data_IF_624338544563
#
_entry.id   IF_624338544563
#
_cell.length_a   1.000
_cell.length_b   1.000
_cell.length_c   1.000
_cell.angle_alpha   90.00
_cell.angle_beta   90.00
_cell.angle_gamma   90.00
#
_symmetry.space_group_name_H-M   'P 1'
#
loop_
_entity.id
_entity.type
_entity.pdbx_description
1 polymer ?
#
# COMPACT_ATOMS: atom_id res chain seq x y z
N UNK A 1 11.97 -19.28 8.26
CA UNK A 1 12.66 -18.20 8.29
C UNK A 1 11.73 -16.96 9.03
N UNK A 2 12.76 -16.42 9.52
CA UNK A 2 12.16 -15.63 10.63
C UNK A 2 10.85 -14.76 9.81
N UNK A 3 9.52 -14.15 10.13
CA UNK A 3 8.70 -13.73 9.80
C UNK A 3 9.38 -11.98 9.78
N UNK A 4 8.78 -11.58 8.83
CA UNK A 4 8.85 -10.00 8.42
C UNK A 4 8.02 -9.04 8.85
N UNK A 5 6.96 -9.29 9.10
CA UNK A 5 5.76 -8.14 9.99
C UNK A 5 5.43 -8.51 11.36
N UNK A 6 4.91 -7.37 11.87
CA UNK A 6 5.13 -7.62 13.36
C UNK A 6 3.29 -7.72 13.29
N UNK A 7 2.82 -9.22 13.18
CA UNK A 7 1.47 -9.12 12.97
C UNK A 7 0.53 -8.96 14.64
N UNK A 8 1.32 -8.94 15.75
CA UNK A 8 0.68 -8.85 17.22
C UNK A 8 0.54 -7.14 17.18
N UNK A 9 1.48 -6.31 16.35
CA UNK A 9 1.09 -5.42 16.75
C UNK A 9 0.19 -4.29 15.66
N UNK A 10 0.51 -5.17 14.47
CA UNK A 10 -0.74 -4.87 13.42
C UNK A 10 -2.49 -5.51 13.87
N UNK A 11 -2.18 -6.48 14.26
CA UNK A 11 -3.69 -6.57 15.41
C UNK A 11 -3.95 -5.95 16.32
N UNK A 12 -3.08 -5.25 17.81
CA UNK A 12 -3.56 -4.45 18.21
C UNK A 12 -3.66 -2.80 17.64
N UNK A 13 -3.54 -2.52 16.33
CA UNK A 13 -3.76 -1.19 15.99
C UNK A 13 -5.43 -0.44 16.33
N UNK A 14 -5.90 0.14 16.66
CA UNK A 14 -7.67 0.27 16.63
C UNK A 14 -7.69 1.13 15.47
N UNK A 15 -9.02 0.33 14.68
CA UNK A 15 -9.53 0.57 13.62
C UNK A 15 -10.48 2.14 13.93
N UNK A 16 -9.90 3.24 13.27
CA UNK A 16 -10.66 4.39 13.55
C UNK A 16 -11.99 4.78 12.65
N UNK A 17 -12.90 4.87 13.05
CA UNK A 17 -14.85 4.60 11.81
C UNK A 17 -14.56 6.56 11.22
N UNK A 18 -14.51 7.21 11.90
CA UNK A 18 -14.86 8.91 12.07
C UNK A 18 -14.74 9.18 10.71
N UNK A 19 -13.77 8.91 9.63
CA UNK A 19 -14.37 9.80 8.36
C UNK A 19 -14.26 8.48 7.47
N UNK A 20 -13.65 7.37 7.80
CA UNK A 20 -13.77 5.98 7.06
C UNK A 20 -12.95 5.16 7.70
N UNK A 21 -13.39 3.45 7.89
CA UNK A 21 -12.68 2.96 8.22
C UNK A 21 -11.54 2.72 7.94
N UNK A 22 -10.16 3.13 8.72
CA UNK A 22 -8.73 2.99 8.66
C UNK A 22 -7.92 2.99 10.08
N UNK A 23 -7.22 1.93 9.97
CA UNK A 23 -5.68 2.33 10.83
C UNK A 23 -4.14 2.13 10.65
N UNK A 24 -3.69 3.00 11.05
CA UNK A 24 -2.17 3.02 10.89
C UNK A 24 -1.35 2.42 11.75
N UNK A 25 -0.05 1.75 11.70
CA UNK A 25 0.85 1.60 12.35
C UNK A 25 2.34 2.03 12.16
N UNK A 26 3.13 2.54 13.40
CA UNK A 26 4.56 2.75 12.68
C UNK A 26 5.22 1.35 13.39
N UNK A 27 6.59 1.41 12.61
CA UNK A 27 7.30 0.32 12.85
C UNK A 27 6.53 -1.24 12.87
N UNK A 28 6.10 -1.41 11.65
CA UNK A 28 5.24 -2.63 10.93
C UNK A 28 6.29 -3.65 10.92
N UNK A 29 7.31 -3.79 11.19
CA UNK A 29 8.19 -5.23 11.22
C UNK A 29 8.63 -5.78 12.68
N UNK A 30 9.50 -6.63 12.62
CA UNK A 30 9.70 -7.05 13.40
C UNK A 30 10.87 -6.36 14.33
N UNK A 31 11.58 -6.51 14.18
CA UNK A 31 12.95 -5.80 14.03
C UNK A 31 13.17 -4.85 12.83
N UNK A 32 14.44 -3.47 13.54
CA UNK A 32 15.71 -2.99 13.03
C UNK A 32 16.26 -3.72 12.03
N UNK A 33 16.68 -5.03 12.44
CA UNK A 33 17.66 -5.73 10.96
C UNK A 33 16.75 -5.97 9.99
N UNK A 34 15.31 -6.59 10.26
CA UNK A 34 14.56 -6.60 9.15
C UNK A 34 14.68 -5.40 7.51
N UNK A 35 14.58 -4.48 8.75
CA UNK A 35 14.23 -3.06 7.93
C UNK A 35 15.26 -2.71 7.43
N UNK A 36 16.60 -3.18 7.63
CA UNK A 36 17.74 -3.04 6.58
C UNK A 36 17.65 -3.39 5.35
N UNK A 37 17.70 -4.60 5.67
CA UNK A 37 17.88 -6.50 4.39
C UNK A 37 16.42 -5.58 3.60
N UNK A 38 15.23 -5.08 4.03
CA UNK A 38 13.76 -4.81 3.04
C UNK A 38 14.69 -3.88 2.25
N UNK A 39 15.37 -2.79 2.66
CA UNK A 39 16.02 -1.52 2.01
C UNK A 39 17.00 -2.15 0.91
N UNK A 40 17.72 -2.94 1.18
CA UNK A 40 18.94 -3.32 0.41
C UNK A 40 18.26 -4.41 -0.76
N UNK A 41 17.46 -5.22 -0.24
CA UNK A 41 16.34 -6.05 -1.46
C UNK A 41 15.38 -5.69 -2.20
N UNK A 42 15.07 -4.19 -1.77
CA UNK A 42 13.90 -3.94 -2.87
C UNK A 42 14.56 -3.57 -4.43
N UNK A 43 13.17 -3.83 -5.10
CA UNK A 43 13.67 -3.68 -6.81
C UNK A 43 14.04 -2.34 -7.01
N UNK A 44 15.38 -2.37 -7.58
CA UNK A 44 15.93 -1.33 -8.36
C UNK A 44 15.02 -0.61 -9.55
N UNK A 45 13.94 0.45 -9.04
CA UNK A 45 12.71 1.08 -9.76
C UNK A 45 13.61 2.51 -9.98
N UNK A 46 14.29 2.90 -11.17
CA UNK A 46 14.26 4.42 -11.08
C UNK A 46 13.63 5.28 -12.09
N UNK A 47 11.96 4.37 -11.91
CA UNK A 47 11.11 5.46 -13.11
C UNK A 47 10.18 5.68 -11.96
N UNK A 48 9.53 6.65 -12.62
CA UNK A 48 8.18 7.39 -11.56
C UNK A 48 7.07 6.21 -12.09
N UNK A 49 6.39 5.64 -11.38
CA UNK A 49 5.39 5.22 -11.68
C UNK A 49 4.47 3.80 -10.01
N UNK A 50 3.73 3.05 -10.38
CA UNK A 50 3.57 2.01 -10.14
C UNK A 50 3.37 1.03 -10.90
N UNK A 51 4.33 -0.27 -10.12
CA UNK A 51 5.19 -1.90 -10.84
C UNK A 51 4.47 -2.74 -10.14
N UNK A 52 3.66 -3.81 -10.98
CA UNK A 52 3.21 -4.62 -10.07
C UNK A 52 4.77 -5.33 -9.84
N UNK A 53 4.73 -6.45 -8.72
CA UNK A 53 5.79 -7.18 -8.39
C UNK A 53 6.38 -8.22 -8.98
N UNK A 54 5.47 -9.30 -9.96
CA UNK A 54 5.26 -9.92 -10.02
C UNK A 54 6.94 -9.62 -11.48
N UNK A 55 7.02 -8.88 -12.05
CA UNK A 55 8.16 -8.58 -13.25
C UNK A 55 9.33 -7.72 -12.90
N UNK A 56 9.37 -7.98 -11.28
CA UNK A 56 10.95 -7.01 -10.63
C UNK A 56 11.32 -8.27 -10.15
N UNK A 57 12.75 -8.08 -10.14
CA UNK A 57 13.73 -8.76 -9.27
C UNK A 57 13.78 -7.90 -8.23
N UNK A 58 13.97 -8.62 -6.97
CA UNK A 58 13.87 -8.31 -5.18
C UNK A 58 14.76 -8.99 -4.74
N UNK A 59 15.96 -8.95 -3.32
CA UNK A 59 16.22 -10.07 -2.75
C UNK A 59 15.03 -10.58 -1.75
N UNK A 60 16.22 -11.53 -1.12
CA UNK A 60 14.79 -12.51 -0.47
C UNK A 60 14.25 -11.86 0.66
N UNK A 61 14.30 -11.22 1.10
CA UNK A 61 13.37 -10.79 2.40
C UNK A 61 12.29 -10.06 1.91
N UNK A 62 12.35 -8.93 0.77
CA UNK A 62 11.62 -8.38 -0.09
C UNK A 62 10.69 -9.82 -0.24
N UNK A 63 10.58 -10.16 -1.24
CA UNK A 63 10.03 -11.85 -1.66
C UNK A 63 9.58 -12.41 -0.32
N UNK A 64 9.82 -12.31 0.72
CA UNK A 64 9.30 -12.99 1.98
C UNK A 64 7.76 -11.86 2.27
N UNK A 65 8.50 -10.61 2.49
CA UNK A 65 7.46 -9.36 2.92
C UNK A 65 6.24 -9.76 1.63
N UNK A 66 6.48 -10.31 0.88
CA UNK A 66 5.20 -10.27 -0.25
C UNK A 66 4.55 -11.32 -0.16
N UNK A 67 5.10 -12.05 0.34
CA UNK A 67 4.29 -13.58 0.45
C UNK A 67 3.81 -13.42 1.77
N UNK A 68 4.56 -12.64 2.71
CA UNK A 68 3.55 -12.30 3.86
C UNK A 68 2.33 -11.11 4.06
N UNK A 69 2.37 -10.38 3.12
CA UNK A 69 1.69 -9.77 3.15
C UNK A 69 0.26 -10.37 1.93
N UNK A 70 0.62 -11.07 0.81
CA UNK A 70 -0.59 -12.29 0.30
C UNK A 70 -1.01 -13.38 1.26
N UNK A 71 -0.53 -13.50 2.51
CA UNK A 71 -0.41 -15.04 3.07
C UNK A 71 -2.09 -14.90 3.78
N UNK A 72 -2.40 -15.57 4.31
CA UNK A 72 -3.72 -16.27 4.96
C UNK A 72 -4.16 -15.11 6.36
N UNK A 73 -2.66 -15.23 7.09
CA UNK A 73 -2.52 -14.77 8.76
C UNK A 73 -3.21 -12.93 8.16
N UNK A 74 -2.19 -12.21 7.73
CA UNK A 74 -2.71 -11.15 7.43
C UNK A 74 -4.22 -10.97 6.12
N UNK A 75 -4.44 -11.59 6.05
CA UNK A 75 -6.24 -11.35 5.65
C UNK A 75 -7.21 -11.60 6.51
N UNK A 76 -7.20 -12.63 7.19
CA UNK A 76 -7.94 -12.84 8.13
C UNK A 76 -8.09 -11.91 9.20
N UNK A 77 -6.64 -11.53 9.39
CA UNK A 77 -6.64 -9.95 10.27
C UNK A 77 -7.38 -8.89 9.86
N UNK A 78 -7.20 -8.69 8.74
CA UNK A 78 -7.75 -7.57 7.57
C UNK A 78 -9.03 -7.73 7.63
N UNK A 79 -9.82 -9.56 7.48
CA UNK A 79 -11.11 -9.29 7.44
C UNK A 79 -11.90 -9.16 8.80
N UNK A 80 -11.01 -9.16 10.04
CA UNK A 80 -11.58 -9.35 11.10
C UNK A 80 -11.35 -7.24 11.90
N UNK A 81 -10.47 -7.19 10.98
CA UNK A 81 -10.03 -5.50 11.32
C UNK A 81 -11.86 -4.87 10.46
N UNK A 82 -11.37 -4.99 9.24
CA UNK A 82 -12.54 -4.34 8.50
C UNK A 82 -14.24 -4.82 8.44
N UNK A 83 -14.16 -5.89 9.02
CA UNK A 83 -15.54 -6.64 8.79
C UNK A 83 -15.96 -6.63 7.82
N UNK A 84 -14.97 -7.11 6.99
CA UNK A 84 -15.25 -7.57 5.41
C UNK A 84 -15.06 -9.06 5.03
N UNK A 85 -15.88 -9.10 3.79
CA UNK A 85 -15.52 -11.12 3.59
C UNK A 85 -14.74 -10.61 2.05
N UNK A 86 -12.98 -11.20 2.75
CA UNK A 86 -11.99 -11.25 1.82
C UNK A 86 -11.82 -12.70 0.95
N UNK A 87 -12.44 -13.90 1.48
CA UNK A 87 -12.02 -15.17 0.92
C UNK A 87 -12.46 -14.90 -0.51
N UNK A 88 -11.64 -15.97 -1.00
CA UNK A 88 -11.40 -15.78 -2.53
C UNK A 88 -11.38 -14.68 -2.89
N UNK A 89 -10.97 -13.10 -2.91
CA UNK A 89 -10.98 -12.22 -3.39
C UNK A 89 -9.75 -12.06 -3.84
N UNK A 90 -9.26 -11.76 -5.55
CA UNK A 90 -7.68 -11.49 -5.28
C UNK A 90 -7.06 -10.38 -5.11
N UNK A 91 -5.52 -10.66 -5.05
CA UNK A 91 -4.64 -9.69 -4.18
C UNK A 91 -3.83 -8.88 -4.94
N UNK A 92 -3.50 -7.50 -5.31
CA UNK A 92 -2.79 -7.54 -6.40
C UNK A 92 -1.94 -6.13 -5.79
N UNK A 93 -0.32 -6.83 -5.34
CA UNK A 93 0.36 -5.96 -5.31
C UNK A 93 1.57 -5.15 -5.97
N UNK A 94 1.58 -4.03 -6.07
CA UNK A 94 2.50 -3.08 -6.58
C UNK A 94 3.47 -2.23 -6.10
N UNK A 95 4.70 -1.66 -6.40
CA UNK A 95 5.63 -0.97 -5.93
C UNK A 95 5.95 0.77 -6.32
N UNK A 96 6.44 1.41 -5.90
CA UNK A 96 6.84 2.55 -6.09
C UNK A 96 8.15 2.63 -5.60
N UNK A 97 9.23 3.08 -6.21
CA UNK A 97 10.58 3.22 -5.94
C UNK A 97 10.94 5.31 -5.92
N UNK A 98 10.08 5.80 -7.00
CA UNK A 98 10.56 7.01 -7.26
C UNK A 98 8.93 7.93 -7.45
N UNK A 99 8.77 8.85 -6.96
CA UNK A 99 7.40 9.62 -7.02
C UNK A 99 8.00 10.76 -7.61
N UNK A 100 7.17 11.55 -8.64
CA UNK A 100 7.74 12.57 -9.91
C UNK A 100 6.35 13.88 -8.72
N UNK A 101 6.92 15.03 -9.00
CA UNK A 101 6.29 16.05 -8.95
C UNK A 101 4.67 16.16 -9.40
N UNK A 102 3.80 15.49 -10.21
CA UNK A 102 2.52 15.50 -10.67
C UNK A 102 1.98 14.22 -9.58
N UNK A 103 2.58 13.65 -9.10
CA UNK A 103 1.77 12.31 -8.18
C UNK A 103 1.63 12.86 -6.75
N UNK A 104 0.85 12.11 -5.76
CA UNK A 104 0.40 12.87 -4.86
C UNK A 104 -1.12 13.66 -5.03
N UNK A 105 -1.53 13.58 -5.74
CA UNK A 105 -2.96 13.90 -6.18
C UNK A 105 -3.82 13.61 -5.20
N UNK A 106 -5.04 14.18 -4.83
CA UNK A 106 -6.31 13.65 -3.68
C UNK A 106 -6.77 12.83 -4.87
N UNK A 107 -7.08 11.65 -3.92
CA UNK A 107 -7.90 10.79 -4.67
C UNK A 107 -8.45 9.96 -3.68
N UNK A 108 -10.20 9.21 -4.16
CA UNK A 108 -10.45 8.10 -2.95
C UNK A 108 -10.07 6.77 -4.17
N UNK A 109 -9.78 5.61 -3.76
CA UNK A 109 -9.38 4.30 -4.48
C UNK A 109 -10.40 4.17 -5.29
N UNK A 110 -10.30 3.26 -6.35
CA UNK A 110 -11.39 2.49 -7.02
C UNK A 110 -12.01 2.17 -6.44
N UNK A 111 -13.63 1.91 -7.15
CA UNK A 111 -14.67 1.26 -6.58
C UNK A 111 -14.35 -0.29 -6.33
N UNK A 112 -13.44 -0.79 -7.00
CA UNK A 112 -12.94 -2.12 -7.65
C UNK A 112 -11.90 -2.90 -6.68
N UNK A 113 -11.67 -2.39 -5.72
CA UNK A 113 -10.94 -2.34 -4.17
C UNK A 113 -11.75 -2.18 -2.92
N UNK A 114 -11.23 -3.37 -2.42
CA UNK A 114 -12.18 -3.98 -0.54
C UNK A 114 -11.31 -2.84 0.19
N UNK A 115 -9.50 -3.40 -0.34
CA UNK A 115 -8.96 -3.01 1.25
C UNK A 115 -7.67 -2.12 0.37
N UNK A 116 -7.31 -1.76 0.54
CA UNK A 116 -5.94 -0.94 0.53
C UNK A 116 -5.13 -1.16 1.37
N UNK A 117 -3.55 -2.13 1.57
CA UNK A 117 -3.16 -1.44 2.51
C UNK A 117 -1.58 -1.03 2.11
N UNK A 118 -0.83 -0.18 2.34
CA UNK A 118 0.19 0.71 1.86
C UNK A 118 1.20 0.58 3.14
N UNK A 119 2.94 -0.32 3.04
CA UNK A 119 3.61 -0.10 3.87
C UNK A 119 4.78 1.08 2.92
N UNK A 120 5.61 1.81 3.96
CA UNK A 120 6.58 2.86 3.54
C UNK A 120 7.88 1.66 3.68
N UNK A 121 8.90 2.24 3.14
CA UNK A 121 10.64 1.28 3.15
C UNK A 121 11.93 2.38 3.10
N UNK A 122 11.29 3.56 3.24
CA UNK A 122 12.49 4.34 3.58
C UNK A 122 13.11 4.80 4.24
N UNK A 123 14.23 4.09 4.62
CA UNK A 123 14.90 4.01 5.81
C UNK A 123 15.02 4.93 7.25
N UNK A 124 15.29 6.85 6.40
CA UNK A 124 14.93 7.78 6.96
C UNK A 124 13.88 8.71 6.26
N UNK A 125 13.48 9.66 6.77
CA UNK A 125 12.29 10.55 6.12
C UNK A 125 12.52 11.77 6.98
N UNK A 126 13.46 12.50 6.06
CA UNK A 126 13.68 13.50 6.69
C UNK A 126 13.03 15.28 5.67
N UNK A 127 11.83 14.71 4.91
CA UNK A 127 11.33 15.88 4.22
C UNK A 127 9.90 16.61 4.71
N UNK A 128 9.43 17.30 5.04
CA UNK A 128 8.62 17.86 5.18
C UNK A 128 7.66 17.18 4.42
N UNK A 129 7.55 17.16 2.85
CA UNK A 129 6.73 16.85 1.72
C UNK A 129 6.29 15.21 1.76
N UNK A 130 5.31 14.72 0.77
CA UNK A 130 6.03 13.43 0.72
C UNK A 130 5.32 12.66 1.51
N UNK A 131 4.33 12.77 2.29
CA UNK A 131 4.13 12.27 4.16
C UNK A 131 2.30 12.06 3.00
N UNK A 132 1.84 11.00 3.73
CA UNK A 132 0.40 10.47 3.33
C UNK A 132 -0.39 11.36 4.52
N UNK A 133 -1.17 11.74 3.40
CA UNK A 133 -2.39 12.37 4.41
C UNK A 133 -3.52 12.36 4.17
N UNK A 134 -4.32 11.61 5.14
CA UNK A 134 -5.74 11.08 4.78
C UNK A 134 -6.24 12.43 5.32
N UNK A 135 -7.77 13.00 4.26
CA UNK A 135 -8.08 13.87 4.17
C UNK A 135 -10.23 13.69 4.55
N UNK A 136 -10.49 15.51 5.00
CA UNK A 136 -11.98 15.09 5.16
C UNK A 136 -12.41 15.18 3.91
N UNK A 137 -12.03 16.01 2.86
CA UNK A 137 -12.94 16.44 1.77
C UNK A 137 -11.70 16.11 0.61
N UNK A 138 -12.22 15.99 -0.83
CA UNK A 138 -11.22 16.13 -2.02
C UNK A 138 -10.72 17.24 -3.00
N UNK A 139 -10.42 18.22 -1.94
CA UNK A 139 -10.29 19.45 -2.71
C UNK A 139 -9.17 19.92 -2.29
N UNK A 140 -9.03 19.87 -0.75
CA UNK A 140 -7.95 20.79 -0.15
C UNK A 140 -6.90 19.58 0.90
N UNK A 141 -5.39 19.61 0.50
CA UNK A 141 -4.39 18.68 0.75
C UNK A 141 -3.91 18.99 2.00
N UNK A 142 -4.53 20.57 2.50
CA UNK A 142 -4.20 21.03 3.97
C UNK A 142 -5.65 20.42 4.69
N UNK A 143 -6.62 20.30 4.39
CA UNK A 143 -7.66 19.63 5.30
C UNK A 143 -7.50 17.98 5.48
N UNK A 144 -6.53 18.09 6.75
CA UNK A 144 -6.26 16.77 7.08
C UNK A 144 -6.77 16.22 8.03
N UNK A 145 -6.99 15.01 8.44
CA UNK A 145 -7.02 13.96 9.85
C UNK A 145 -5.82 13.90 10.63
N UNK A 146 -5.33 13.23 9.27
CA UNK A 146 -4.22 12.15 9.78
C UNK A 146 -3.47 12.72 8.91
N UNK A 147 -1.71 12.25 9.59
CA UNK A 147 -0.90 12.68 8.42
C UNK A 147 0.41 11.42 8.65
N UNK A 148 0.84 10.52 7.64
CA UNK A 148 1.64 9.57 7.86
C UNK A 148 3.17 9.65 7.55
N UNK A 149 3.93 9.31 8.20
CA UNK A 149 5.41 9.67 7.65
C UNK A 149 5.80 8.78 6.28
N UNK A 150 6.49 8.88 5.44
CA UNK A 150 6.76 7.86 4.11
C UNK A 150 8.26 6.80 4.57
N UNK A 151 8.46 6.92 6.74
CA UNK A 151 9.62 6.34 7.12
C UNK A 151 9.16 4.98 6.97
N UNK A 152 10.44 4.28 7.11
CA UNK A 152 10.46 2.62 7.13
C UNK A 152 9.35 2.01 8.43
N UNK A 153 8.62 1.31 7.64
CA UNK A 153 7.57 0.52 8.79
C UNK A 153 6.29 1.19 8.54
N UNK A 154 6.22 2.25 8.64
CA UNK A 154 4.75 3.48 8.66
C UNK A 154 4.20 2.64 7.59
N UNK A 155 3.06 1.88 8.16
CA UNK A 155 2.05 1.14 7.44
C UNK A 155 0.51 1.80 7.79
N UNK A 156 -0.32 1.58 6.67
CA UNK A 156 -1.61 2.48 6.81
C UNK A 156 -2.56 1.02 6.29
N UNK A 157 -3.74 0.77 6.98
CA UNK A 157 -4.93 -0.29 5.81
C UNK A 157 -5.97 0.55 6.15
N UNK A 158 -6.85 1.05 5.22
CA UNK A 158 -8.47 1.44 4.77
C UNK A 158 -9.50 0.27 4.05
N UNK A 159 -10.73 0.31 4.74
CA UNK A 159 -11.96 -0.25 3.81
C UNK A 159 -11.89 1.10 2.88
N UNK A 160 -11.84 0.52 1.20
CA UNK A 160 -12.27 1.14 0.18
C UNK A 160 -13.35 1.86 0.39
N UNK A 161 -13.88 2.95 0.25
CA UNK A 161 -15.09 3.89 -0.21
C UNK A 161 -15.21 5.17 -0.57
N UNK A 162 -16.17 5.82 -0.53
CA UNK A 162 -16.54 6.92 -1.61
C UNK A 162 -15.39 7.94 -1.02
N UNK A 163 -15.67 8.30 0.36
CA UNK A 163 -15.02 9.44 0.59
C UNK A 163 -13.01 8.64 1.44
N UNK A 164 -12.90 7.85 1.18
CA UNK A 164 -11.50 7.57 1.98
C UNK A 164 -10.39 8.49 0.91
N UNK A 165 -10.87 9.91 1.42
CA UNK A 165 -9.86 10.81 0.47
C UNK A 165 -8.03 10.49 1.20
N UNK A 166 -7.39 10.74 0.30
CA UNK A 166 -6.01 10.75 0.67
C UNK A 166 -4.92 11.03 -0.63
N UNK A 167 -3.82 12.16 -0.38
CA UNK A 167 -2.94 12.30 -1.14
C UNK A 167 -1.54 12.39 -0.51
N UNK A 168 -0.46 13.31 -0.78
CA UNK A 168 0.40 13.83 -0.10
C UNK A 168 0.89 15.24 -1.01
N UNK A 169 1.43 16.20 -0.10
CA UNK A 169 2.16 17.16 -1.05
C UNK A 169 3.43 16.65 -1.64
N UNK A 170 3.61 17.30 -3.00
CA UNK A 170 4.29 17.24 -3.97
C UNK A 170 5.61 16.55 -3.81
N UNK A 171 6.05 15.87 -4.15
CA UNK A 171 7.34 15.38 -3.56
C UNK A 171 8.31 14.50 -5.42
N UNK A 172 9.26 14.80 -5.28
CA UNK A 172 10.38 14.59 -6.60
C UNK A 172 11.34 13.76 -6.09
N UNK A 173 11.30 12.94 -6.16
CA UNK A 173 12.84 11.65 -5.53
C UNK A 173 12.03 10.19 -5.48
N UNK A 174 13.13 9.79 -4.19
CA UNK A 174 12.81 8.05 -4.00
C UNK A 174 11.97 8.59 -2.67
N UNK A 175 11.15 7.48 -3.04
CA UNK A 175 10.11 7.24 -2.40
C UNK A 175 9.42 5.80 -2.00
N UNK A 176 9.51 4.93 -1.01
CA UNK A 176 9.70 3.64 -1.24
C UNK A 176 8.44 3.33 -0.80
N UNK A 177 7.14 2.88 -1.41
CA UNK A 177 6.07 2.04 -0.65
C UNK A 177 6.08 0.61 -1.84
N UNK A 178 5.15 -0.15 -1.12
CA UNK A 178 4.42 -1.72 -1.48
C UNK A 178 3.16 -0.87 -0.97
N UNK A 179 2.28 -1.16 -1.85
CA UNK A 179 0.78 -1.12 -1.69
C UNK A 179 -0.09 -2.54 -2.45
N UNK A 180 -0.41 -3.43 -1.23
CA UNK A 180 -1.60 -4.73 -1.54
C UNK A 180 -2.81 -3.80 -1.44
N UNK A 181 -4.10 -4.59 -2.60
CA UNK A 181 -5.09 -4.13 -2.41
C UNK A 181 -5.66 -5.39 -2.67
N UNK A 182 -6.71 -5.79 -2.08
CA UNK A 182 -7.97 -6.88 -2.19
C UNK A 182 -9.12 -5.94 -3.00
N UNK A 183 -9.35 -6.82 -4.07
CA UNK A 183 -10.38 -6.49 -5.47
C UNK A 183 -11.56 -7.29 -5.25
N UNK A 184 -12.55 -7.09 -5.41
CA UNK A 184 -14.19 -7.36 -5.57
C UNK A 184 -14.26 -8.27 -6.98
N UNK A 185 -14.86 -9.73 -6.77
CA UNK A 185 -14.63 -10.56 -7.73
C UNK A 185 -15.28 -10.14 -8.77
N UNK A 186 -15.00 -10.66 -10.27
CA UNK A 186 -15.04 -10.32 -11.23
C UNK A 186 -14.27 -9.19 -11.94
N UNK A 187 -13.51 -8.77 -11.50
CA UNK A 187 -12.74 -7.66 -11.89
C UNK A 187 -11.10 -8.06 -12.21
N UNK A 188 -10.95 -9.32 -11.44
CA UNK A 188 -9.85 -10.48 -12.58
C UNK A 188 -10.23 -11.01 -13.48
N UNK A 189 -10.28 -10.69 -14.74
CA UNK A 189 -10.99 -12.31 -15.52
C UNK A 189 -10.52 -13.24 -14.87
N UNK A 190 -11.09 -14.26 -15.40
CA UNK A 190 -10.65 -15.61 -14.74
C UNK A 190 -9.26 -16.37 -15.87
N UNK A 191 -8.70 -15.43 -16.04
CA UNK A 191 -8.06 -16.04 -17.17
C UNK A 191 -6.20 -16.24 -16.59
N UNK A 192 -5.30 -17.16 -16.28
CA UNK A 192 -4.11 -18.21 -15.73
C UNK A 192 -3.24 -16.90 -14.81
N UNK A 193 -3.25 -17.20 -13.73
CA UNK A 193 -2.20 -17.40 -12.73
C UNK A 193 -0.53 -17.55 -13.69
N UNK A 194 -0.80 -17.12 -14.59
CA UNK A 194 1.13 -17.10 -14.88
C UNK A 194 1.14 -16.42 -16.31
N UNK A 195 -0.09 -15.73 -16.73
CA UNK A 195 0.63 -15.29 -18.30
C UNK A 195 -0.55 -13.64 -18.57
N UNK A 196 -0.35 -12.81 -18.57
CA UNK A 196 -1.49 -11.49 -19.06
C UNK A 196 -1.70 -10.59 -17.83
N UNK A 197 -0.80 -10.07 -16.96
CA UNK A 197 -0.69 -9.06 -16.15
C UNK A 197 -0.66 -7.39 -17.15
N UNK A 198 -1.66 -7.79 -18.47
CA UNK A 198 -0.97 -6.51 -19.11
C UNK A 198 -2.75 -6.06 -19.27
N UNK A 199 -3.67 -6.49 -19.68
CA UNK A 199 -5.19 -5.98 -19.43
C UNK A 199 -5.77 -5.27 -18.76
N UNK A 200 -5.77 -6.00 -17.26
CA UNK A 200 -5.82 -5.24 -16.01
C UNK A 200 -5.12 -4.02 -16.10
N UNK A 201 -3.79 -3.70 -16.64
CA UNK A 201 -2.67 -3.41 -16.38
C UNK A 201 -2.77 -1.79 -16.89
N UNK A 202 -3.76 -1.44 -18.38
CA UNK A 202 -4.04 -0.62 -19.16
C UNK A 202 -5.28 -0.36 -18.19
N UNK A 203 -6.40 -0.86 -17.58
CA UNK A 203 -7.41 0.02 -17.00
C UNK A 203 -7.03 0.61 -15.85
N UNK A 204 -6.13 -0.02 -15.00
CA UNK A 204 -5.50 0.89 -13.82
C UNK A 204 -5.07 1.87 -13.61
N UNK A 205 -4.20 2.22 -14.90
CA UNK A 205 -3.26 2.79 -15.29
C UNK A 205 -4.00 4.16 -16.14
N UNK A 206 -5.20 4.05 -16.61
CA UNK A 206 -6.01 4.98 -17.16
C UNK A 206 -6.63 5.82 -16.15
N UNK A 207 -7.37 4.94 -15.20
CA UNK A 207 -7.47 5.50 -14.21
C UNK A 207 -6.86 6.29 -13.69
N UNK A 208 -5.79 6.12 -13.20
CA UNK A 208 -4.88 6.83 -12.68
C UNK A 208 -4.22 8.31 -13.58
N UNK A 209 -5.01 8.29 -15.10
CA UNK A 209 -4.16 9.39 -15.95
C UNK A 209 -5.46 10.64 -16.50
N UNK A 210 -6.39 10.44 -15.03
CA UNK A 210 -7.48 11.65 -15.34
C UNK A 210 -7.02 12.77 -13.78
#
# INVERSE_FOLDING_TARGET
MKKILNLDKIQKAKVNKTYFPFFSVTNSFIDNEISKRLTKDFPNISTGGSFPIEGLKSGASFVQLVEELKGNELRSLLEKKFEVNLLNKPVVTTVRGISRSKDGRIHSDSKTKVITLLIYLNEEWNHESGLLRLLRNPKDIEDYFLEIPASMGSMIAFKVDQNCWHGYRPFEGKRLSIQLNYLYQGFLSRHNSRHKLSALFKKIFNIFKK
#
